data_IF_682276558487
#
_entry.id   IF_682276558487
#
_cell.length_a   1.000
_cell.length_b   1.000
_cell.length_c   1.000
_cell.angle_alpha   90.00
_cell.angle_beta   90.00
_cell.angle_gamma   90.00
#
_symmetry.space_group_name_H-M   'P 1'
#
loop_
_entity.id
_entity.type
_entity.pdbx_description
1 polymer ?
#
# COMPACT_ATOMS: atom_id res chain seq x y z
N UNK A 1 -20.17 0.63 -9.47
CA UNK A 1 -18.89 -0.68 -10.22
C UNK A 1 -18.07 -0.54 -8.89
N UNK A 2 -17.38 -1.49 -8.36
CA UNK A 2 -16.29 -1.49 -7.28
C UNK A 2 -15.40 -1.95 -7.80
N UNK A 3 -14.55 -0.42 -7.03
CA UNK A 3 -12.72 0.21 -7.33
C UNK A 3 -12.50 -0.17 -6.38
N UNK A 4 -11.04 -0.88 -6.48
CA UNK A 4 -10.42 -0.76 -4.99
C UNK A 4 -8.81 0.04 -6.02
N UNK A 5 -8.48 0.59 -4.89
CA UNK A 5 -7.42 1.12 -5.33
C UNK A 5 -6.47 0.90 -3.63
N UNK A 6 -5.39 0.50 -4.65
CA UNK A 6 -4.03 0.28 -3.91
C UNK A 6 -2.73 1.65 -4.35
N UNK A 7 -2.69 1.94 -2.59
CA UNK A 7 -2.07 3.58 -2.64
C UNK A 7 -1.10 2.90 -1.09
N UNK A 8 0.57 3.53 -1.41
CA UNK A 8 1.86 3.70 -0.34
C UNK A 8 1.76 4.99 -0.29
N UNK A 9 1.09 5.81 -0.73
CA UNK A 9 1.70 7.21 -0.42
C UNK A 9 1.45 7.65 1.07
N UNK A 10 2.59 8.74 1.65
CA UNK A 10 2.34 8.68 3.10
C UNK A 10 1.57 9.49 3.39
N UNK A 11 1.21 10.07 2.30
CA UNK A 11 0.55 11.97 2.23
C UNK A 11 -0.77 11.92 1.33
N UNK A 12 -1.73 10.63 1.30
CA UNK A 12 -2.67 10.76 0.68
C UNK A 12 -3.38 12.03 0.93
N UNK A 13 -3.72 12.85 0.48
CA UNK A 13 -4.15 14.48 0.71
C UNK A 13 -5.93 13.99 0.19
N UNK A 14 -6.86 14.77 0.22
CA UNK A 14 -8.45 14.41 -0.34
C UNK A 14 -8.49 15.08 -1.81
N UNK A 15 -7.70 16.74 -1.74
CA UNK A 15 -7.55 17.22 -3.12
C UNK A 15 -6.87 16.16 -4.33
N UNK A 16 -5.64 15.65 -3.50
CA UNK A 16 -4.93 15.00 -4.72
C UNK A 16 -6.01 13.76 -5.06
N UNK A 17 -6.14 12.92 -4.17
CA UNK A 17 -7.35 11.95 -4.46
C UNK A 17 -8.79 11.66 -5.47
N UNK A 18 -9.54 13.57 -5.50
CA UNK A 18 -9.74 13.82 -6.47
C UNK A 18 -9.81 14.33 -7.53
N UNK A 19 -8.34 13.94 -7.78
CA UNK A 19 -7.74 14.41 -9.20
C UNK A 19 -7.42 12.59 -9.42
N UNK A 20 -6.90 11.89 -8.68
CA UNK A 20 -6.83 10.41 -9.28
C UNK A 20 -8.04 9.83 -9.57
N UNK A 21 -9.26 10.19 -8.99
CA UNK A 21 -10.69 9.64 -9.56
C UNK A 21 -11.16 10.26 -10.38
N UNK A 22 -10.79 11.42 -11.13
CA UNK A 22 -10.64 12.15 -11.75
C UNK A 22 -9.87 11.61 -13.28
N UNK A 23 -8.75 10.91 -12.89
CA UNK A 23 -8.05 10.67 -14.08
C UNK A 23 -8.74 9.11 -14.12
N UNK A 24 -8.97 8.49 -13.52
CA UNK A 24 -8.96 6.74 -13.63
C UNK A 24 -10.97 7.33 -14.04
N UNK A 25 -11.46 8.64 -14.37
CA UNK A 25 -13.22 8.27 -14.78
C UNK A 25 -14.02 7.50 -13.73
N UNK A 26 -13.77 8.35 -12.60
CA UNK A 26 -14.85 7.10 -11.34
C UNK A 26 -16.19 8.18 -11.66
N UNK A 27 -17.37 8.09 -11.79
CA UNK A 27 -18.70 8.86 -11.71
C UNK A 27 -18.79 8.70 -9.90
N UNK A 28 -19.28 9.45 -9.54
CA UNK A 28 -20.45 9.58 -7.94
C UNK A 28 -21.57 9.21 -8.60
N UNK A 29 -22.05 8.17 -7.27
CA UNK A 29 -23.40 7.95 -7.85
C UNK A 29 -23.34 6.40 -7.52
N UNK A 30 -22.08 6.44 -8.71
CA UNK A 30 -22.38 5.37 -9.94
C UNK A 30 -21.20 4.20 -9.33
N UNK A 31 -20.17 4.33 -8.83
CA UNK A 31 -18.96 3.88 -8.98
C UNK A 31 -18.50 3.81 -7.29
N UNK A 32 -18.19 2.75 -6.60
CA UNK A 32 -18.14 2.83 -5.15
C UNK A 32 -16.49 2.48 -5.15
N UNK A 33 -15.77 3.10 -4.47
CA UNK A 33 -14.15 3.17 -4.30
C UNK A 33 -14.19 2.53 -3.04
N UNK A 34 -13.06 1.82 -2.74
CA UNK A 34 -12.32 1.16 -1.81
C UNK A 34 -11.36 1.60 -1.80
N UNK A 35 -10.16 2.48 -1.28
CA UNK A 35 -8.85 2.43 -0.61
C UNK A 35 -7.96 1.53 0.18
N UNK A 36 -7.06 1.45 -0.38
CA UNK A 36 -6.03 -0.06 0.30
C UNK A 36 -4.79 0.82 0.69
N UNK A 37 -4.56 1.46 1.71
CA UNK A 37 -3.46 2.29 1.84
C UNK A 37 -2.42 1.83 3.10
N UNK A 38 -0.81 1.64 3.24
CA UNK A 38 -0.54 1.79 3.56
C UNK A 38 0.05 2.35 4.58
N UNK A 39 -0.41 3.71 4.66
CA UNK A 39 -0.85 4.91 5.37
C UNK A 39 -1.15 5.56 6.41
N UNK A 40 -1.99 5.57 7.49
CA UNK A 40 -2.94 6.34 7.68
C UNK A 40 -3.09 8.14 6.81
N UNK A 41 -4.23 8.08 6.09
CA UNK A 41 -4.26 9.45 5.27
C UNK A 41 -4.22 10.48 6.78
N UNK A 42 -4.05 11.88 6.15
CA UNK A 42 -3.95 13.01 7.15
C UNK A 42 -6.05 13.34 7.45
N UNK A 43 -6.37 13.24 6.35
CA UNK A 43 -7.72 13.33 6.50
C UNK A 43 -8.74 12.41 6.10
N UNK A 44 -9.70 12.01 6.79
CA UNK A 44 -10.50 11.29 5.85
C UNK A 44 -10.81 11.31 4.21
N UNK A 45 -10.71 9.90 3.70
CA UNK A 45 -10.42 10.02 2.39
C UNK A 45 -12.33 10.42 1.50
N UNK A 46 -12.46 10.59 0.51
CA UNK A 46 -14.03 10.44 0.07
C UNK A 46 -14.42 9.59 -0.75
N UNK A 47 -14.09 8.41 0.21
CA UNK A 47 -14.09 7.05 -0.09
C UNK A 47 -15.03 6.25 0.89
N UNK A 48 -15.98 5.16 -0.02
CA UNK A 48 -16.57 4.27 0.77
C UNK A 48 -16.10 3.76 2.09
N UNK A 49 -14.50 2.99 1.75
CA UNK A 49 -14.08 2.73 2.90
C UNK A 49 -12.64 2.90 2.69
N UNK A 50 -11.92 3.38 3.86
CA UNK A 50 -10.05 3.27 3.80
C UNK A 50 -9.79 2.07 4.36
N UNK A 51 -9.09 1.01 3.72
CA UNK A 51 -8.65 0.21 4.44
C UNK A 51 -6.77 0.22 4.52
N UNK A 52 -6.64 0.15 5.94
CA UNK A 52 -4.84 0.73 6.33
C UNK A 52 -4.16 -0.98 6.35
N UNK A 53 -3.21 -1.16 5.92
CA UNK A 53 -2.26 -2.57 5.69
C UNK A 53 -1.15 -2.01 5.83
N UNK A 54 -0.86 -1.56 7.24
CA UNK A 54 0.86 -1.32 7.50
C UNK A 54 1.62 -2.21 7.58
N UNK A 55 3.02 -2.13 8.29
CA UNK A 55 3.66 -2.87 9.00
C UNK A 55 2.95 -3.29 10.30
N UNK A 56 2.66 -2.37 11.43
CA UNK A 56 1.98 -2.22 12.26
C UNK A 56 0.39 -3.19 12.77
N UNK A 57 0.20 -3.81 11.68
CA UNK A 57 -1.01 -4.79 11.43
C UNK A 57 -0.12 -5.85 10.90
N UNK A 58 0.68 -6.26 10.78
CA UNK A 58 1.16 -7.76 10.69
C UNK A 58 1.03 -8.61 11.47
N UNK A 59 0.87 -8.01 12.90
CA UNK A 59 0.85 -8.78 13.96
C UNK A 59 -0.87 -9.24 14.20
N UNK A 60 -1.75 -8.60 13.97
CA UNK A 60 -3.24 -8.87 14.03
C UNK A 60 -3.73 -9.64 12.75
N UNK A 61 -3.57 -9.76 11.29
CA UNK A 61 -3.81 -10.23 10.23
C UNK A 61 -5.48 -9.36 9.59
N UNK A 62 -5.75 -8.12 10.63
CA UNK A 62 -6.74 -7.28 10.15
C UNK A 62 -6.12 -6.24 9.55
N UNK A 63 -6.76 -5.65 8.60
CA UNK A 63 -6.71 -3.90 7.74
C UNK A 63 -7.65 -3.34 9.09
N UNK A 64 -7.29 -1.84 9.50
CA UNK A 64 -8.02 -1.40 10.00
C UNK A 64 -8.76 -0.14 9.07
N UNK A 65 -10.33 -0.36 9.11
CA UNK A 65 -11.28 0.51 8.64
C UNK A 65 -11.06 1.92 9.41
N UNK A 66 -10.60 2.61 8.80
CA UNK A 66 -10.82 4.26 8.72
C UNK A 66 -11.46 5.01 8.72
N UNK A 67 -12.73 5.66 9.53
CA UNK A 67 -13.41 6.72 9.25
C UNK A 67 -13.76 7.54 7.86
N UNK A 68 -14.17 7.83 7.35
CA UNK A 68 -15.11 7.76 6.11
C UNK A 68 -15.31 9.76 6.28
N UNK A 69 -14.90 10.81 5.25
CA UNK A 69 -15.88 11.92 5.10
C UNK A 69 -16.69 11.90 4.24
N UNK A 70 -17.84 12.29 5.15
CA UNK A 70 -19.21 12.64 4.32
C UNK A 70 -18.47 14.04 3.01
N UNK A 71 -18.62 14.12 1.84
CA UNK A 71 -19.04 15.08 0.89
C UNK A 71 -19.71 16.21 1.28
N UNK A 72 -19.10 16.93 2.37
CA UNK A 72 -19.34 18.46 1.68
C UNK A 72 -18.77 19.15 3.01
N UNK A 73 -18.04 20.35 3.32
CA UNK A 73 -17.95 21.63 3.56
C UNK A 73 -16.53 22.06 4.04
N UNK A 74 -16.02 23.13 4.35
CA UNK A 74 -15.29 23.86 5.15
C UNK A 74 -13.74 23.45 5.24
N UNK A 75 -13.14 24.91 5.08
CA UNK A 75 -11.35 24.75 5.38
C UNK A 75 -11.64 25.46 7.18
N UNK A 76 -10.90 25.50 7.89
CA UNK A 76 -9.15 25.61 7.97
C UNK A 76 -8.51 25.08 9.18
N UNK A 77 -7.68 25.62 10.27
CA UNK A 77 -6.24 25.51 9.73
C UNK A 77 -5.80 24.22 10.87
N UNK A 78 -4.12 24.11 10.64
CA UNK A 78 -3.55 23.31 11.59
C UNK A 78 -3.08 23.78 13.62
N UNK A 79 -3.11 22.51 13.71
CA UNK A 79 -2.25 22.47 15.42
C UNK A 79 -1.52 21.32 15.64
N UNK A 80 -0.44 21.61 16.21
CA UNK A 80 1.13 21.29 17.06
C UNK A 80 0.60 20.16 17.92
N UNK A 81 2.06 18.92 17.86
CA UNK A 81 2.19 17.76 18.67
C UNK A 81 2.26 18.31 20.10
N UNK A 82 2.50 16.90 20.98
CA UNK A 82 3.60 17.09 21.64
C UNK A 82 3.54 15.16 22.02
N UNK A 83 5.27 14.82 21.97
CA UNK A 83 5.06 13.99 23.30
C UNK A 83 6.06 12.77 22.85
N UNK A 84 7.13 13.13 23.02
CA UNK A 84 8.07 11.60 23.18
C UNK A 84 8.61 11.04 24.39
N UNK A 85 8.84 9.75 24.27
CA UNK A 85 8.81 8.82 25.33
C UNK A 85 9.57 7.97 25.55
N UNK A 86 10.90 7.90 25.89
CA UNK A 86 11.81 7.10 26.16
C UNK A 86 11.72 5.80 27.02
N UNK A 87 12.18 5.25 26.79
CA UNK A 87 11.66 3.83 28.14
C UNK A 87 13.32 2.59 27.75
N UNK A 88 13.40 2.75 29.44
CA UNK A 88 14.72 2.41 30.12
C UNK A 88 15.17 0.53 29.66
N UNK A 89 16.57 0.43 29.54
CA UNK A 89 17.25 -0.50 29.23
C UNK A 89 16.98 -2.27 30.05
N UNK A 90 16.78 -3.30 29.45
CA UNK A 90 16.70 -4.44 30.22
C UNK A 90 17.74 -5.08 30.28
N UNK A 91 18.12 -5.90 31.56
CA UNK A 91 18.96 -6.67 31.80
C UNK A 91 19.39 -7.87 30.77
N UNK A 92 20.59 -8.45 30.36
CA UNK A 92 20.76 -9.79 29.46
C UNK A 92 20.58 -10.77 30.09
N UNK A 93 19.60 -11.76 30.21
CA UNK A 93 19.93 -13.61 30.21
C UNK A 93 20.56 -13.96 28.92
N UNK A 94 20.81 -15.34 29.29
CA UNK A 94 21.94 -16.48 28.12
C UNK A 94 21.39 -16.77 27.02
N UNK A 95 21.39 -15.37 25.83
CA UNK A 95 20.82 -15.31 24.65
C UNK A 95 22.48 -15.05 23.98
N UNK A 96 23.68 -15.15 24.50
CA UNK A 96 24.77 -14.47 24.00
C UNK A 96 25.41 -15.27 23.14
N UNK A 97 25.34 -16.49 22.85
CA UNK A 97 26.07 -17.09 22.32
C UNK A 97 25.45 -17.67 20.48
N UNK A 98 24.23 -17.48 20.72
CA UNK A 98 23.44 -16.80 19.54
C UNK A 98 23.89 -15.69 18.60
N UNK A 99 23.78 -14.94 19.60
CA UNK A 99 24.06 -13.76 19.78
C UNK A 99 25.11 -13.15 18.65
N UNK A 100 26.41 -14.17 19.57
CA UNK A 100 27.93 -13.78 18.56
C UNK A 100 27.85 -14.66 17.53
N UNK A 101 27.39 -15.83 17.25
CA UNK A 101 27.01 -16.58 15.76
C UNK A 101 26.53 -15.47 14.53
N UNK A 102 25.76 -14.54 15.16
CA UNK A 102 24.83 -13.05 14.59
C UNK A 102 25.41 -12.22 14.44
N UNK A 103 26.50 -11.79 15.56
CA UNK A 103 27.13 -10.65 15.21
C UNK A 103 27.86 -11.04 14.21
N UNK A 104 28.95 -12.04 13.98
CA UNK A 104 29.98 -12.65 13.16
C UNK A 104 29.35 -12.53 11.84
N UNK A 105 28.08 -13.67 11.30
CA UNK A 105 27.65 -13.36 10.41
C UNK A 105 27.17 -11.83 9.81
N UNK A 106 26.90 -11.03 10.79
CA UNK A 106 26.63 -9.26 10.38
C UNK A 106 28.04 -9.23 9.99
N UNK A 107 28.81 -9.32 10.87
CA UNK A 107 30.36 -8.42 10.45
C UNK A 107 30.99 -8.84 9.06
N UNK A 108 30.72 -9.62 8.66
CA UNK A 108 30.95 -10.57 7.06
C UNK A 108 29.90 -9.88 6.52
N UNK A 109 28.55 -9.90 6.01
CA UNK A 109 27.83 -8.77 5.91
C UNK A 109 28.66 -7.57 5.29
N UNK A 110 28.95 -7.05 7.05
CA UNK A 110 29.12 -5.77 6.97
C UNK A 110 30.19 -5.33 5.85
N UNK A 111 31.24 -6.20 5.78
CA UNK A 111 32.89 -6.11 5.33
C UNK A 111 32.27 -6.15 4.07
N UNK A 112 31.17 -7.09 3.36
CA UNK A 112 30.85 -7.20 2.19
C UNK A 112 30.23 -6.11 1.67
N UNK A 113 29.30 -5.19 1.93
CA UNK A 113 28.69 -3.89 2.36
C UNK A 113 29.37 -2.68 1.91
N UNK A 114 30.56 -3.06 2.93
CA UNK A 114 31.79 -1.68 2.50
C UNK A 114 32.74 -1.78 1.81
N UNK A 115 32.54 -2.95 0.81
CA UNK A 115 33.67 -2.92 -0.34
C UNK A 115 32.73 -1.78 -1.45
N UNK A 116 33.87 -1.23 -1.65
CA UNK A 116 33.68 0.25 -2.62
C UNK A 116 33.17 0.35 -4.06
N UNK A 117 33.36 -1.07 -4.57
CA UNK A 117 32.44 -1.30 -6.00
C UNK A 117 31.23 -2.25 -5.62
N UNK A 118 30.81 -2.86 -5.01
CA UNK A 118 29.64 -3.04 -4.28
C UNK A 118 28.68 -2.22 -3.84
N UNK A 119 29.05 -0.98 -3.10
CA UNK A 119 28.64 -0.36 -2.49
C UNK A 119 28.13 0.80 -3.74
N UNK A 120 28.88 0.94 -4.82
CA UNK A 120 28.85 2.25 -6.14
C UNK A 120 27.37 0.97 -6.81
N UNK A 121 27.49 0.03 -6.96
CA UNK A 121 26.44 -0.97 -8.11
C UNK A 121 24.85 -0.77 -7.24
N UNK A 122 25.04 -1.35 -5.69
CA UNK A 122 23.98 -1.12 -5.10
C UNK A 122 23.72 0.26 -4.61
N UNK A 123 24.17 1.66 -4.50
CA UNK A 123 23.66 2.75 -4.29
C UNK A 123 23.08 3.31 -5.40
N UNK A 124 23.37 2.54 -6.83
CA UNK A 124 22.76 2.85 -8.22
C UNK A 124 21.24 2.78 -8.10
N UNK A 125 20.62 4.15 -7.88
CA UNK A 125 19.04 4.31 -8.24
C UNK A 125 18.13 3.59 -9.08
N UNK A 126 18.51 2.58 -10.26
CA UNK A 126 17.94 1.73 -10.75
C UNK A 126 18.17 -0.28 -9.76
N UNK A 127 19.58 -0.30 -9.35
CA UNK A 127 19.41 -0.90 -8.65
C UNK A 127 19.02 -1.17 -7.26
N UNK A 128 19.00 -0.26 -6.94
CA UNK A 128 18.05 0.04 -5.55
C UNK A 128 16.41 0.79 -5.53
N UNK A 129 16.17 0.73 -6.91
CA UNK A 129 14.47 0.81 -7.04
C UNK A 129 14.09 -0.77 -7.40
N UNK A 130 14.98 -1.73 -8.10
CA UNK A 130 14.57 -3.15 -8.25
C UNK A 130 15.07 -3.83 -7.10
N UNK A 131 16.02 -3.51 -6.52
CA UNK A 131 16.02 -4.04 -4.91
C UNK A 131 15.15 -3.78 -3.56
N UNK A 132 14.41 -2.77 -3.66
CA UNK A 132 13.30 -2.18 -2.94
C UNK A 132 12.18 -2.78 -3.28
N UNK A 133 11.69 -3.19 -4.40
CA UNK A 133 10.71 -3.90 -5.05
C UNK A 133 10.82 -5.48 -4.47
N UNK A 134 12.18 -6.08 -4.56
CA UNK A 134 12.14 -7.50 -4.68
C UNK A 134 12.67 -7.97 -3.22
N UNK A 135 13.21 -7.30 -2.37
CA UNK A 135 13.80 -7.76 -1.04
C UNK A 135 12.55 -8.11 -0.11
N UNK A 136 13.34 -9.05 0.30
CA UNK A 136 11.92 -9.25 1.54
C UNK A 136 12.47 -8.59 2.43
N UNK A 137 11.53 -7.53 2.68
CA UNK A 137 11.31 -6.18 3.73
C UNK A 137 11.65 -4.77 3.38
N UNK A 138 11.51 -4.62 1.98
CA UNK A 138 11.04 -3.62 1.71
C UNK A 138 9.55 -3.55 1.58
N UNK A 139 9.30 -1.71 1.78
CA UNK A 139 8.06 -0.84 1.32
C UNK A 139 6.74 -2.08 0.91
N UNK A 140 7.37 -2.22 -0.40
CA UNK A 140 6.33 -2.84 -1.33
C UNK A 140 6.31 -4.39 -0.65
N UNK A 141 7.04 -5.23 -0.87
CA UNK A 141 7.29 -6.22 -0.35
C UNK A 141 5.85 -6.19 1.12
N UNK A 142 6.46 -5.57 2.30
CA UNK A 142 5.78 -5.48 3.34
C UNK A 142 4.24 -5.20 2.86
N UNK A 143 4.11 -4.04 2.30
CA UNK A 143 2.74 -3.91 1.51
C UNK A 143 1.58 -5.04 0.99
N UNK A 144 2.77 -5.48 0.04
CA UNK A 144 2.22 -6.74 -0.45
C UNK A 144 1.64 -7.93 0.30
N UNK A 145 2.27 -8.34 1.14
CA UNK A 145 2.27 -9.35 2.11
C UNK A 145 1.10 -9.18 2.93
N UNK A 146 1.11 -7.78 3.57
CA UNK A 146 0.08 -7.57 4.64
C UNK A 146 -1.31 -7.35 3.88
N UNK A 147 -1.31 -6.46 2.37
CA UNK A 147 -2.79 -6.66 1.82
C UNK A 147 -2.86 -7.98 1.53
N UNK A 148 -2.40 -8.74 0.93
CA UNK A 148 -2.61 -9.88 0.56
C UNK A 148 -3.36 -10.89 1.95
N UNK A 149 -2.32 -10.95 2.86
CA UNK A 149 -2.84 -11.34 4.27
C UNK A 149 -4.11 -10.99 5.01
N UNK A 150 -4.67 -9.56 4.87
CA UNK A 150 -5.57 -8.89 5.44
C UNK A 150 -6.75 -9.82 5.26
N UNK A 151 -7.73 -9.89 6.05
CA UNK A 151 -8.78 -10.55 5.67
C UNK A 151 -10.03 -9.56 5.32
N UNK A 152 -9.90 -8.13 5.54
CA UNK A 152 -11.19 -7.36 5.11
C UNK A 152 -10.68 -7.05 3.79
N UNK A 153 -9.01 -6.99 3.19
CA UNK A 153 -8.64 -6.84 2.18
C UNK A 153 -9.26 -8.07 1.25
N UNK A 154 -9.19 -8.92 1.39
CA UNK A 154 -9.56 -10.14 0.68
C UNK A 154 -11.40 -10.28 0.36
N UNK A 155 -11.85 -9.78 1.48
CA UNK A 155 -13.71 -9.43 1.70
C UNK A 155 -13.71 -8.43 0.57
N UNK A 156 -13.05 -7.05 0.40
CA UNK A 156 -13.31 -6.34 -0.43
C UNK A 156 -13.12 -6.33 -2.12
N UNK A 157 -11.93 -7.20 -2.12
CA UNK A 157 -11.89 -7.95 -3.29
C UNK A 157 -12.10 -8.85 -3.70
N UNK A 158 -12.91 -9.37 -3.35
CA UNK A 158 -13.68 -10.63 -3.78
C UNK A 158 -15.34 -9.71 -4.06
N UNK A 159 -15.27 -8.57 -4.32
CA UNK A 159 -16.65 -8.11 -4.52
C UNK A 159 -16.14 -6.58 -5.98
N UNK A 160 -15.00 -6.93 -5.87
CA UNK A 160 -14.35 -6.22 -7.02
C UNK A 160 -14.26 -6.28 -8.10
N UNK A 161 -14.65 -5.41 -8.94
CA UNK A 161 -14.93 -5.60 -10.46
C UNK A 161 -13.08 -4.98 -10.77
N UNK A 162 -12.65 -3.84 -10.36
CA UNK A 162 -11.18 -3.64 -10.88
C UNK A 162 -10.61 -2.81 -10.08
N UNK A 163 -9.02 -3.38 -9.50
CA UNK A 163 -8.04 -3.03 -8.59
C UNK A 163 -6.92 -2.47 -9.39
N UNK A 164 -6.91 -0.69 -9.02
CA UNK A 164 -6.02 -0.34 -9.33
C UNK A 164 -4.83 -0.04 -8.48
N UNK A 165 -3.31 -0.60 -9.23
CA UNK A 165 -1.89 -0.12 -8.08
C UNK A 165 -1.66 1.21 -8.67
N UNK A 166 -1.94 2.32 -8.09
CA UNK A 166 -1.41 3.73 -8.35
C UNK A 166 0.01 4.04 -7.99
N UNK A 167 0.71 3.28 -7.41
CA UNK A 167 2.37 3.38 -7.18
C UNK A 167 3.54 2.09 -7.41
N UNK A 168 4.79 2.36 -7.84
CA UNK A 168 5.52 1.56 -7.51
C UNK A 168 5.48 0.35 -6.70
N UNK A 169 5.07 1.13 -5.78
CA UNK A 169 5.39 -0.09 -4.62
C UNK A 169 4.18 -0.74 -3.97
N UNK A 170 3.26 -0.57 -4.86
CA UNK A 170 1.89 -1.17 -4.67
C UNK A 170 1.76 -2.60 -6.14
N UNK A 171 2.76 -2.15 -7.08
CA UNK A 171 2.48 -3.26 -8.38
C UNK A 171 3.16 -4.87 -7.97
N UNK A 172 3.68 -4.94 -6.73
CA UNK A 172 3.80 -6.30 -6.33
C UNK A 172 2.66 -6.53 -5.41
N UNK A 173 2.09 -6.02 -4.66
CA UNK A 173 0.39 -6.09 -4.26
C UNK A 173 -0.43 -6.45 -5.66
N UNK A 174 -0.54 -5.95 -6.27
CA UNK A 174 -1.49 -6.55 -7.32
C UNK A 174 -1.35 -7.46 -8.20
N UNK A 175 0.10 -7.58 -8.40
CA UNK A 175 0.72 -9.04 -8.70
C UNK A 175 -0.06 -10.24 -8.26
N UNK A 176 0.51 -10.00 -6.82
CA UNK A 176 0.18 -11.20 -5.81
C UNK A 176 -1.62 -11.19 -6.05
N UNK A 177 -2.34 -10.57 -5.99
CA UNK A 177 -3.81 -10.02 -5.97
C UNK A 177 -4.76 -10.72 -7.21
N UNK A 178 -4.01 -10.31 -8.49
CA UNK A 178 -4.23 -11.13 -9.81
C UNK A 178 -4.14 -12.45 -9.99
N UNK A 179 -3.07 -12.96 -9.06
CA UNK A 179 -2.75 -14.71 -9.20
C UNK A 179 -3.70 -15.21 -8.37
N UNK A 180 -4.17 -14.66 -6.96
CA UNK A 180 -5.41 -15.24 -6.24
C UNK A 180 -6.72 -14.98 -6.24
N UNK A 181 -7.48 -13.72 -6.87
CA UNK A 181 -8.82 -13.48 -7.24
C UNK A 181 -8.55 -13.60 -8.82
N UNK A 182 -9.42 -14.39 -9.76
CA UNK A 182 -9.28 -14.11 -10.58
C UNK A 182 -10.17 -13.31 -11.74
N UNK A 183 -11.36 -12.93 -10.79
CA UNK A 183 -12.82 -12.14 -11.18
C UNK A 183 -12.26 -10.61 -11.23
N UNK A 184 -11.32 -9.66 -10.65
CA UNK A 184 -11.52 -8.37 -10.77
C UNK A 184 -10.28 -8.43 -11.57
N UNK A 185 -10.38 -6.94 -12.26
CA UNK A 185 -9.22 -6.71 -13.12
C UNK A 185 -8.42 -6.05 -12.47
N UNK A 186 -6.99 -6.89 -12.76
CA UNK A 186 -6.18 -6.11 -11.68
C UNK A 186 -5.11 -5.07 -12.88
N UNK A 187 -4.96 -3.68 -12.68
CA UNK A 187 -4.56 -2.64 -13.62
C UNK A 187 -3.59 -1.80 -12.71
N UNK A 188 -2.54 -1.02 -13.29
CA UNK A 188 -1.36 -0.36 -12.67
C UNK A 188 -1.28 0.78 -13.28
N UNK A 189 -1.07 1.76 -12.45
CA UNK A 189 -1.38 2.96 -13.28
C UNK A 189 -2.63 3.71 -13.76
N UNK A 190 -2.95 4.72 -13.53
CA UNK A 190 -4.49 5.24 -13.68
C UNK A 190 -4.47 5.55 -15.31
N UNK A 191 -4.12 6.02 -15.61
CA UNK A 191 -4.16 5.41 -17.24
C UNK A 191 -4.85 4.20 -17.97
N UNK A 192 -3.98 3.29 -16.93
CA UNK A 192 -4.85 2.30 -17.18
C UNK A 192 -6.13 1.55 -17.17
N UNK A 193 -6.12 1.69 -15.67
CA UNK A 193 -7.23 2.22 -14.39
C UNK A 193 -8.13 2.51 -15.39
N UNK A 194 -8.16 3.30 -16.31
CA UNK A 194 -9.67 4.70 -16.96
C UNK A 194 -10.11 4.16 -17.95
N UNK A 195 -8.80 3.01 -18.93
CA UNK A 195 -9.16 2.25 -19.84
C UNK A 195 -10.18 1.50 -19.22
N UNK A 196 -9.83 0.70 -18.54
CA UNK A 196 -10.62 -0.57 -17.98
C UNK A 196 -11.40 -0.49 -17.60
N UNK A 197 -11.64 0.82 -16.88
CA UNK A 197 -13.06 1.44 -15.95
C UNK A 197 -14.08 1.35 -17.21
N UNK A 198 -13.52 2.30 -18.07
CA UNK A 198 -14.46 2.62 -19.44
C UNK A 198 -14.89 1.51 -20.05
N UNK A 199 -13.91 0.55 -20.22
CA UNK A 199 -14.29 -0.93 -21.10
C UNK A 199 -15.27 -1.50 -20.65
N UNK A 200 -15.62 -1.81 -18.97
CA UNK A 200 -16.25 -2.68 -17.91
C UNK A 200 -17.83 -1.70 -18.00
N UNK A 201 -17.72 -0.41 -18.13
CA UNK A 201 -19.09 0.69 -18.21
C UNK A 201 -19.61 0.09 -19.18
N UNK A 202 -18.72 0.32 -20.74
CA UNK A 202 -19.31 0.27 -22.03
C UNK A 202 -19.87 -1.38 -21.58
N UNK A 203 -19.66 -2.51 -21.45
CA UNK A 203 -19.80 -3.88 -21.68
C UNK A 203 -21.04 -4.09 -20.99
N UNK A 204 -21.35 -2.94 -19.22
CA UNK A 204 -22.96 -3.04 -18.86
C UNK A 204 -23.76 -2.34 -19.30
N UNK A 205 -23.65 -1.69 -20.28
CA UNK A 205 -24.95 -0.88 -20.68
C UNK A 205 -25.66 -2.33 -22.00
N UNK A 206 -24.68 -2.49 -22.63
CA UNK A 206 -24.94 -3.39 -23.46
C UNK A 206 -25.48 -4.94 -23.05
N UNK A 207 -25.10 -5.22 -21.54
CA UNK A 207 -25.85 -6.21 -21.22
C UNK A 207 -27.09 -6.07 -20.34
N UNK A 208 -27.89 -4.82 -20.78
CA UNK A 208 -28.90 -4.47 -19.92
C UNK A 208 -30.07 -3.88 -20.59
N UNK A 209 -29.98 -4.18 -22.06
CA UNK A 209 -30.30 -3.89 -23.37
C UNK A 209 -31.24 -5.42 -23.84
#
# INVERSE_FOLDING_TARGET
MNIVILATARNLRPASFRTIREELGVVDGQDTVTVVTAHRPYRPLPVEATLRTGADLSLRRHAIVLPVAALDTSEEPDDEAPGDASPEAPTPLPRRLAHGVAWRARRVRFAVRDNPKVSRVRNSTKVRKVTNAFLPGGVSARFAINTVRAREVKDVLGAADVVVALDSHTHRAAWLLARRHPDPDVVVGTAAGRRVIAARRAGRADSSS
#
